data_IF_804088049993
#
_entry.id   IF_804088049993
#
_cell.length_a   1.000
_cell.length_b   1.000
_cell.length_c   1.000
_cell.angle_alpha   90.00
_cell.angle_beta   90.00
_cell.angle_gamma   90.00
#
_symmetry.space_group_name_H-M   'P 1'
#
loop_
_entity.id
_entity.type
_entity.pdbx_description
1 polymer ?
#
# COMPACT_ATOMS: atom_id res chain seq x y z
N UNK A 1 1.07 -10.24 -17.86
CA UNK A 1 1.39 -9.28 -19.00
C UNK A 1 1.49 -7.81 -17.95
N UNK A 2 2.92 -7.58 -17.72
CA UNK A 2 3.39 -6.57 -16.95
C UNK A 2 3.85 -5.30 -17.99
N UNK A 3 3.23 -4.53 -18.42
CA UNK A 3 3.26 -3.10 -18.99
C UNK A 3 3.61 -2.17 -18.06
N UNK A 4 4.92 -0.78 -18.70
CA UNK A 4 5.21 0.12 -17.75
C UNK A 4 5.90 1.00 -18.67
N UNK A 5 5.92 2.61 -18.55
CA UNK A 5 7.25 3.60 -18.94
C UNK A 5 7.67 3.97 -18.13
N UNK A 6 8.84 3.67 -18.17
CA UNK A 6 10.47 4.70 -17.21
C UNK A 6 10.54 5.84 -17.95
N UNK A 7 9.99 6.57 -17.14
CA UNK A 7 10.64 8.04 -17.47
C UNK A 7 11.54 8.46 -16.48
N UNK A 8 12.72 9.41 -16.70
CA UNK A 8 13.21 10.21 -15.59
C UNK A 8 12.54 10.87 -14.51
N UNK A 9 12.41 10.15 -13.34
CA UNK A 9 11.75 11.18 -12.07
C UNK A 9 10.64 10.48 -11.98
N UNK A 10 9.42 9.84 -12.47
CA UNK A 10 8.67 8.76 -12.38
C UNK A 10 8.40 7.24 -13.07
N UNK A 11 8.12 6.49 -12.39
CA UNK A 11 7.79 5.15 -13.45
C UNK A 11 6.75 4.91 -13.20
N UNK A 12 5.62 4.45 -14.02
CA UNK A 12 4.74 3.68 -13.79
C UNK A 12 4.73 2.33 -13.98
N UNK A 13 4.11 1.37 -12.97
CA UNK A 13 4.42 -0.07 -13.75
C UNK A 13 3.01 -0.65 -13.07
N UNK A 14 2.53 -1.47 -14.18
CA UNK A 14 1.23 -2.26 -13.92
C UNK A 14 1.24 -3.81 -13.70
N UNK A 15 1.14 -4.10 -12.66
CA UNK A 15 1.05 -5.87 -12.16
C UNK A 15 -0.02 -6.53 -12.02
N UNK A 16 -0.02 -7.62 -11.66
CA UNK A 16 -1.38 -8.26 -11.98
C UNK A 16 -1.27 -8.76 -10.25
N UNK A 17 -2.39 -8.76 -9.40
CA UNK A 17 -2.51 -9.36 -8.15
C UNK A 17 -2.83 -10.64 -8.40
N UNK A 18 -2.08 -11.81 -7.73
CA UNK A 18 -2.61 -12.84 -7.55
C UNK A 18 -3.27 -13.27 -6.43
N UNK A 19 -2.61 -12.86 -5.50
CA UNK A 19 -3.45 -12.71 -4.40
C UNK A 19 -3.58 -11.93 -2.85
N UNK A 20 -4.55 -11.30 -2.53
CA UNK A 20 -4.71 -10.25 -1.34
C UNK A 20 -4.61 -11.24 0.43
N UNK A 21 -4.35 -10.40 1.18
CA UNK A 21 -4.74 -10.89 2.40
C UNK A 21 -5.20 -9.81 3.40
N UNK A 22 -5.72 -10.12 4.57
CA UNK A 22 -6.90 -8.93 5.34
C UNK A 22 -5.61 -9.21 6.93
N UNK A 23 -4.55 -8.94 6.33
CA UNK A 23 -3.29 -8.72 7.64
C UNK A 23 -3.04 -7.44 7.59
N UNK A 24 -3.59 -6.54 7.35
CA UNK A 24 -3.46 -5.57 7.72
C UNK A 24 -4.30 -4.55 8.13
N UNK A 25 -4.30 -3.25 8.81
CA UNK A 25 -5.64 -2.56 8.77
C UNK A 25 -5.18 -1.00 8.52
N UNK A 26 -6.04 -0.17 8.40
CA UNK A 26 -5.62 0.98 8.25
C UNK A 26 -6.59 2.06 9.43
N UNK A 27 -5.53 2.92 10.11
CA UNK A 27 -6.52 3.50 11.68
C UNK A 27 -6.85 4.61 10.92
N UNK A 28 -7.89 4.66 11.94
CA UNK A 28 -9.16 5.83 11.39
C UNK A 28 -8.48 7.40 11.73
N UNK A 29 -7.58 7.33 12.79
CA UNK A 29 -7.54 8.42 13.00
C UNK A 29 -6.38 9.19 12.25
N UNK A 30 -5.19 8.38 11.99
CA UNK A 30 -4.30 8.73 11.38
C UNK A 30 -3.89 8.30 10.03
N UNK A 31 -5.15 7.17 9.33
CA UNK A 31 -4.97 6.57 8.06
C UNK A 31 -3.46 6.00 7.62
N UNK A 32 -2.54 5.61 9.06
CA UNK A 32 -1.37 5.27 8.78
C UNK A 32 -1.77 3.43 8.75
N UNK A 33 -0.94 2.69 7.77
CA UNK A 33 -0.98 1.28 7.90
C UNK A 33 -0.46 0.24 9.02
N UNK A 34 -1.39 -0.46 9.44
CA UNK A 34 -1.15 -1.36 10.92
C UNK A 34 -1.48 -2.65 10.53
N UNK A 35 -0.27 -3.27 11.81
CA UNK A 35 -0.78 -4.76 11.55
C UNK A 35 -2.05 -5.16 11.99
N UNK A 36 -2.58 -7.13 11.69
CA UNK A 36 -3.81 -7.45 12.18
C UNK A 36 -3.98 -7.04 13.61
N UNK A 37 -3.31 -7.19 14.40
CA UNK A 37 -3.42 -7.22 16.04
C UNK A 37 -3.49 -5.60 16.32
N UNK A 38 -3.26 -4.73 15.96
CA UNK A 38 -3.49 -2.92 16.25
C UNK A 38 -4.96 -2.87 16.71
N UNK A 39 -5.24 -2.58 18.04
CA UNK A 39 -6.66 -2.33 19.01
C UNK A 39 -7.36 -1.38 18.81
N UNK A 40 -6.49 0.02 18.33
CA UNK A 40 -7.71 1.59 18.05
C UNK A 40 -8.59 0.83 17.04
N UNK A 41 -9.40 1.75 16.86
CA UNK A 41 -10.44 1.80 15.98
C UNK A 41 -9.89 1.90 14.42
N UNK A 42 -10.46 0.85 13.62
CA UNK A 42 -9.55 1.24 12.36
C UNK A 42 -10.14 -0.20 11.49
N UNK A 43 -10.04 0.10 10.23
CA UNK A 43 -10.12 -0.74 9.03
C UNK A 43 -9.53 -2.00 9.04
N UNK A 44 -10.26 -3.33 8.11
CA UNK A 44 -9.43 -4.07 7.59
C UNK A 44 -8.99 -3.75 6.39
N UNK A 45 -8.14 -4.18 5.61
CA UNK A 45 -7.37 -3.56 4.67
C UNK A 45 -6.97 -5.37 3.43
N UNK A 46 -7.52 -5.12 2.34
CA UNK A 46 -6.89 -6.60 1.98
C UNK A 46 -5.44 -5.93 0.85
N UNK A 47 -4.00 -6.09 1.05
CA UNK A 47 -2.92 -5.75 0.25
C UNK A 47 -2.84 -6.87 -0.52
N UNK A 48 -2.73 -6.48 -1.77
CA UNK A 48 -2.08 -7.21 -2.75
C UNK A 48 -0.99 -8.14 -2.35
N UNK A 49 -0.39 -8.95 -3.05
CA UNK A 49 0.92 -9.69 -3.08
C UNK A 49 2.15 -8.67 -3.96
N UNK A 50 1.45 -8.22 -4.77
CA UNK A 50 2.28 -7.22 -5.26
C UNK A 50 2.83 -6.25 -4.23
N UNK A 51 1.82 -5.48 -3.85
CA UNK A 51 1.95 -4.02 -2.87
C UNK A 51 2.72 -4.61 -1.56
N UNK A 52 2.57 -5.95 -1.34
CA UNK A 52 3.12 -6.76 0.66
C UNK A 52 4.99 -6.92 -0.32
N UNK A 53 4.80 -7.14 -1.41
CA UNK A 53 6.03 -7.62 -2.07
C UNK A 53 7.35 -6.27 -2.37
N UNK A 54 6.53 -5.25 -2.73
CA UNK A 54 7.23 -3.69 -2.80
C UNK A 54 7.29 -3.07 -1.22
N UNK A 55 6.52 -3.39 -0.41
CA UNK A 55 6.62 -2.57 1.06
C UNK A 55 7.86 -3.43 1.55
N UNK A 56 7.99 -5.00 1.34
CA UNK A 56 8.89 -5.48 1.66
C UNK A 56 10.82 -5.52 1.02
N UNK A 57 10.57 -4.61 -0.20
CA UNK A 57 11.86 -4.44 -0.90
C UNK A 57 12.24 -2.87 -0.38
N UNK A 58 11.40 -2.31 0.27
CA UNK A 58 11.85 -0.72 0.20
C UNK A 58 12.50 -0.57 1.40
N UNK A 59 13.75 0.27 1.37
CA UNK A 59 14.87 0.41 2.26
C UNK A 59 14.44 0.96 3.63
N UNK A 60 13.84 0.83 4.60
CA UNK A 60 13.54 1.39 5.67
C UNK A 60 12.30 2.97 4.98
N UNK A 61 11.00 2.51 4.72
CA UNK A 61 10.29 3.01 4.75
C UNK A 61 9.21 3.45 5.27
N UNK A 62 8.85 4.90 5.63
CA UNK A 62 8.16 5.47 6.37
C UNK A 62 6.46 4.60 6.48
N UNK A 63 5.94 4.91 7.43
CA UNK A 63 4.62 4.10 7.67
C UNK A 63 3.86 4.62 6.59
N UNK A 64 3.33 3.46 5.72
CA UNK A 64 2.50 4.01 4.55
C UNK A 64 1.21 4.56 5.07
N UNK A 65 0.65 5.96 4.53
CA UNK A 65 -0.14 6.52 4.88
C UNK A 65 -1.32 6.22 3.48
N UNK A 66 -2.68 5.92 3.94
CA UNK A 66 -3.59 5.59 3.27
C UNK A 66 -4.25 7.15 2.91
N UNK A 67 -4.08 8.11 1.37
CA UNK A 67 -4.55 9.07 0.93
C UNK A 67 -5.94 8.58 0.51
N UNK A 68 -6.43 7.25 -0.05
CA UNK A 68 -7.52 6.95 0.19
C UNK A 68 -8.25 5.84 0.94
N UNK A 69 -8.25 5.49 2.12
CA UNK A 69 -8.84 4.36 2.57
C UNK A 69 -9.97 3.54 2.08
N UNK A 70 -9.82 2.20 2.40
CA UNK A 70 -10.57 1.30 1.96
C UNK A 70 -12.24 1.81 2.69
N UNK A 71 -13.04 1.53 2.12
CA UNK A 71 -14.83 1.77 2.14
C UNK A 71 -15.01 0.20 2.61
N UNK A 72 -16.22 0.52 1.54
CA UNK A 72 -16.94 -0.55 1.92
C UNK A 72 -16.30 -2.17 1.07
N UNK A 73 -15.59 -1.40 -0.25
CA UNK A 73 -14.58 -2.41 -0.92
C UNK A 73 -13.08 -2.48 -0.16
N UNK A 74 -12.79 -3.56 1.25
CA UNK A 74 -11.46 -3.13 1.59
C UNK A 74 -10.46 -3.74 0.28
N UNK A 75 -10.81 -3.95 -0.54
CA UNK A 75 -9.81 -4.16 -1.63
C UNK A 75 -9.24 -2.64 -2.69
N UNK A 76 -10.12 -1.76 -2.49
CA UNK A 76 -10.23 -0.88 -3.37
C UNK A 76 -9.98 0.25 -2.22
N UNK A 77 -8.33 0.76 -2.48
CA UNK A 77 -7.64 1.53 -1.62
C UNK A 77 -6.32 2.40 -2.56
N UNK A 78 -5.64 3.26 -2.15
CA UNK A 78 -4.52 4.01 -2.35
C UNK A 78 -3.75 4.43 -1.29
N UNK A 79 -2.29 4.13 -1.27
CA UNK A 79 -1.29 4.59 -0.28
C UNK A 79 -0.32 5.26 -0.94
N UNK A 80 0.20 6.14 -0.12
CA UNK A 80 1.40 6.44 -0.16
C UNK A 80 2.72 6.07 0.80
N UNK A 81 3.91 6.29 0.62
CA UNK A 81 5.22 6.08 1.70
C UNK A 81 6.69 6.23 0.54
N UNK A 82 7.47 6.64 1.59
CA UNK A 82 8.47 7.23 0.88
C UNK A 82 9.58 6.02 1.91
N UNK A 83 10.52 6.04 1.11
CA UNK A 83 11.79 5.55 1.47
C UNK A 83 12.84 6.02 0.90
N UNK A 84 13.77 7.01 1.58
CA UNK A 84 14.63 7.86 1.31
C UNK A 84 14.02 8.95 0.30
N UNK A 85 14.60 8.51 -0.92
CA UNK A 85 14.21 9.94 -2.08
C UNK A 85 13.83 9.37 -3.30
N UNK A 86 12.75 7.92 -2.51
CA UNK A 86 12.01 7.11 -3.71
C UNK A 86 10.59 7.71 -2.73
N UNK A 87 9.59 7.93 -3.37
CA UNK A 87 8.28 8.26 -3.14
C UNK A 87 7.27 7.09 -3.94
N UNK A 88 6.59 6.20 -2.92
CA UNK A 88 5.88 5.19 -3.89
C UNK A 88 4.19 5.30 -3.21
N UNK A 89 3.28 5.90 -4.73
CA UNK A 89 1.73 5.50 -4.43
C UNK A 89 1.31 4.09 -4.90
N UNK A 90 0.48 3.53 -4.30
CA UNK A 90 -0.01 1.98 -5.05
C UNK A 90 -1.45 2.74 -5.19
N UNK A 91 -1.96 2.16 -5.64
CA UNK A 91 -3.86 2.15 -6.41
C UNK A 91 -4.06 1.31 -7.15
#
# INVERSE_FOLDING_TARGET
MTGGSLAPGVSRILAQVHRANANHKVDLDSNLLRPKGFTLPSHTVYLGDVATALLANLSQPDTPHFSQPPKFNEQRWVFETQSGVLSVRIE
#
